data_IF_659807900929
#
_entry.id   IF_659807900929
#
_cell.length_a   1.000
_cell.length_b   1.000
_cell.length_c   1.000
_cell.angle_alpha   90.00
_cell.angle_beta   90.00
_cell.angle_gamma   90.00
#
_symmetry.space_group_name_H-M   'P 1'
#
loop_
_entity.id
_entity.type
_entity.pdbx_description
1 polymer ?
#
# COMPACT_ATOMS: atom_id res chain seq x y z
N UNK A 1 12.43 32.80 -27.95
CA UNK A 1 13.17 32.72 -27.24
C UNK A 1 13.08 31.22 -26.52
N UNK A 2 13.85 30.25 -26.67
CA UNK A 2 13.42 28.93 -26.21
C UNK A 2 13.87 28.95 -25.21
N UNK A 3 12.90 28.46 -24.07
CA UNK A 3 13.39 28.34 -22.72
C UNK A 3 14.35 27.33 -22.08
N UNK A 4 15.93 27.14 -21.86
CA UNK A 4 16.55 26.43 -21.47
C UNK A 4 16.18 25.62 -20.05
N UNK A 5 15.11 24.00 -20.08
CA UNK A 5 15.10 22.90 -19.37
C UNK A 5 16.18 23.12 -18.49
N UNK A 6 16.75 23.42 -17.18
CA UNK A 6 17.75 23.17 -16.60
C UNK A 6 17.75 21.67 -16.47
N UNK A 7 18.84 20.62 -16.51
CA UNK A 7 18.60 19.36 -15.79
C UNK A 7 18.53 19.41 -14.18
N UNK A 8 17.35 18.57 -14.39
CA UNK A 8 17.38 18.00 -12.68
C UNK A 8 18.48 16.75 -12.49
N UNK A 9 19.62 17.66 -11.53
CA UNK A 9 20.55 16.84 -11.00
C UNK A 9 20.27 15.69 -10.08
N UNK A 10 19.74 14.36 -10.47
CA UNK A 10 19.03 13.18 -9.86
C UNK A 10 20.50 12.95 -8.68
N UNK A 11 21.36 12.97 -9.35
CA UNK A 11 22.49 12.37 -7.92
C UNK A 11 22.31 13.66 -6.36
N UNK A 12 22.33 15.12 -7.01
CA UNK A 12 22.34 15.73 -6.17
C UNK A 12 21.04 15.57 -4.72
N UNK A 13 20.22 15.17 -5.53
CA UNK A 13 18.69 14.87 -5.24
C UNK A 13 18.27 13.82 -4.41
N UNK A 14 19.66 12.70 -4.89
CA UNK A 14 19.58 11.27 -3.98
C UNK A 14 20.51 11.39 -2.87
N UNK A 15 21.54 12.34 -3.01
CA UNK A 15 22.42 12.66 -1.81
C UNK A 15 21.66 13.59 -0.35
N UNK A 16 20.96 13.91 -0.95
CA UNK A 16 19.69 14.39 0.31
C UNK A 16 18.84 14.01 1.24
N UNK A 17 17.81 12.54 0.49
CA UNK A 17 17.89 11.67 0.68
C UNK A 17 18.41 10.72 1.62
N UNK A 18 19.70 10.52 1.57
CA UNK A 18 20.53 9.60 2.32
C UNK A 18 20.66 10.35 3.99
N UNK A 19 20.68 11.83 4.09
CA UNK A 19 20.87 12.38 5.42
C UNK A 19 20.03 12.64 6.10
N UNK A 20 18.50 11.84 5.64
CA UNK A 20 17.32 12.61 6.37
C UNK A 20 17.80 11.73 7.89
N UNK A 21 17.88 12.59 9.15
CA UNK A 21 18.17 11.93 10.47
C UNK A 21 16.57 11.60 10.70
N UNK A 22 16.27 10.29 10.79
CA UNK A 22 15.26 9.56 11.04
C UNK A 22 14.75 9.62 12.79
N UNK A 23 13.91 10.06 13.52
CA UNK A 23 13.89 10.35 14.84
C UNK A 23 13.16 8.91 15.17
N UNK A 24 12.29 8.33 14.29
CA UNK A 24 11.23 7.24 14.81
C UNK A 24 11.22 5.74 13.34
N UNK A 25 11.27 5.10 13.29
CA UNK A 25 10.99 4.25 12.04
C UNK A 25 10.15 4.52 11.23
N UNK A 26 10.23 4.47 9.50
CA UNK A 26 9.12 5.04 9.06
C UNK A 26 7.67 4.46 9.29
N UNK A 27 6.69 4.85 8.75
CA UNK A 27 5.67 3.72 9.16
C UNK A 27 5.48 2.52 8.31
N UNK A 28 4.14 1.37 8.83
CA UNK A 28 3.64 0.48 7.70
C UNK A 28 2.47 1.22 7.99
N UNK A 29 1.32 0.63 6.28
CA UNK A 29 -0.17 1.53 6.24
C UNK A 29 0.08 0.16 5.18
N UNK A 30 -1.61 -0.18 5.88
CA UNK A 30 -2.02 -0.78 4.70
C UNK A 30 -3.65 0.36 4.71
N UNK A 31 -3.84 0.38 3.32
CA UNK A 31 -4.81 1.28 2.54
C UNK A 31 -6.02 0.69 1.77
N UNK A 32 -6.86 0.47 2.02
CA UNK A 32 -8.16 0.53 0.85
C UNK A 32 -8.20 1.31 -0.26
N UNK A 33 -7.44 0.38 -1.08
CA UNK A 33 -7.57 1.64 -2.84
C UNK A 33 -8.90 1.95 -3.77
N UNK A 34 -9.83 0.84 -3.02
CA UNK A 34 -10.86 0.84 -3.92
C UNK A 34 -10.50 0.75 -5.21
N UNK A 35 -11.83 1.72 -6.17
CA UNK A 35 -12.19 1.21 -7.19
C UNK A 35 -10.49 2.56 -8.10
N UNK A 36 -10.43 2.65 -9.32
CA UNK A 36 -9.78 2.90 -9.77
C UNK A 36 -9.87 4.71 -10.14
N UNK A 37 -11.12 5.24 -9.45
CA UNK A 37 -11.93 6.30 -9.80
C UNK A 37 -11.82 7.50 -8.07
N UNK A 38 -11.45 6.45 -6.90
CA UNK A 38 -10.71 6.76 -6.14
C UNK A 38 -9.54 8.17 -6.36
N UNK A 39 -8.89 7.70 -7.52
CA UNK A 39 -7.80 9.07 -7.96
C UNK A 39 -8.90 10.14 -8.55
N UNK A 40 -9.63 10.06 -8.54
CA UNK A 40 -10.54 11.32 -8.88
C UNK A 40 -11.62 11.71 -7.89
N UNK A 41 -11.85 11.27 -7.09
CA UNK A 41 -13.29 10.95 -6.04
C UNK A 41 -12.69 10.14 -4.79
N UNK A 42 -11.83 11.48 -3.93
CA UNK A 42 -11.04 10.89 -2.97
C UNK A 42 -11.82 10.62 -1.64
N UNK A 43 -13.12 11.12 -1.71
CA UNK A 43 -14.05 10.34 -0.89
C UNK A 43 -13.61 11.05 0.66
N UNK A 44 -14.28 10.20 1.80
CA UNK A 44 -13.61 10.21 3.21
C UNK A 44 -11.82 9.53 3.34
N UNK A 45 -11.79 9.15 2.87
CA UNK A 45 -10.02 8.62 2.55
C UNK A 45 -8.99 9.41 1.98
N UNK A 46 -9.60 10.20 0.87
CA UNK A 46 -8.53 10.89 0.48
C UNK A 46 -7.41 11.71 1.50
N UNK A 47 -8.38 13.18 1.94
CA UNK A 47 -8.01 13.83 3.03
C UNK A 47 -7.45 13.41 4.28
N UNK A 48 -7.92 12.43 4.77
CA UNK A 48 -6.98 11.27 5.80
C UNK A 48 -6.01 11.07 5.48
N UNK A 49 -5.45 10.41 4.43
CA UNK A 49 -4.60 10.13 3.98
C UNK A 49 -3.56 10.71 3.23
N UNK A 50 -4.19 12.28 3.12
CA UNK A 50 -3.14 13.50 2.82
C UNK A 50 -2.74 13.88 4.40
N UNK A 51 -3.52 13.93 5.19
CA UNK A 51 -2.85 14.09 6.60
C UNK A 51 -2.24 13.28 7.22
N UNK A 52 -2.48 11.76 6.88
CA UNK A 52 -1.20 11.04 7.41
C UNK A 52 -0.16 11.01 6.96
N UNK A 53 -0.20 11.39 5.56
CA UNK A 53 1.54 11.47 4.81
C UNK A 53 2.14 12.90 5.35
N UNK A 54 1.20 13.96 5.76
CA UNK A 54 2.13 15.14 6.86
C UNK A 54 2.73 15.26 7.52
N UNK A 55 1.94 13.58 8.67
CA UNK A 55 2.67 13.61 9.84
C UNK A 55 3.30 12.35 9.73
N UNK A 56 3.41 11.63 8.60
CA UNK A 56 4.57 10.97 8.34
C UNK A 56 6.07 11.42 8.35
N UNK A 57 5.99 12.58 7.78
CA UNK A 57 7.16 13.35 7.62
C UNK A 57 7.90 13.00 6.58
N UNK A 58 9.26 13.17 6.81
CA UNK A 58 10.18 12.89 5.73
C UNK A 58 10.40 11.50 5.53
N UNK A 59 10.79 10.69 4.94
CA UNK A 59 11.07 9.48 4.65
C UNK A 59 11.95 9.12 3.25
N UNK A 60 12.87 8.35 2.95
CA UNK A 60 14.03 8.12 2.22
C UNK A 60 13.16 7.11 0.70
N UNK A 61 12.15 6.37 1.29
CA UNK A 61 11.64 5.62 0.37
C UNK A 61 9.90 4.94 0.54
N UNK A 62 8.97 4.99 -0.63
CA UNK A 62 7.77 3.95 -0.26
C UNK A 62 7.81 2.76 -0.71
N UNK A 63 7.80 1.69 -0.04
CA UNK A 63 7.74 0.19 -0.79
C UNK A 63 6.24 -0.03 -1.06
N UNK A 64 5.70 -0.08 -1.81
CA UNK A 64 4.33 -0.89 -1.98
C UNK A 64 4.34 -2.60 -2.59
N UNK A 65 3.26 -3.15 -1.69
CA UNK A 65 2.39 -4.07 -2.37
C UNK A 65 0.97 -3.74 -2.58
N UNK A 66 0.85 -4.74 -3.92
CA UNK A 66 -0.16 -4.23 -4.63
C UNK A 66 -1.03 -5.81 -5.12
N UNK A 67 -2.20 -6.22 -4.83
CA UNK A 67 -2.73 -7.49 -5.66
C UNK A 67 -2.66 -7.39 -7.17
N UNK A 68 -2.22 -6.25 -7.75
CA UNK A 68 -2.27 -6.09 -9.28
C UNK A 68 -1.05 -5.91 -9.82
N UNK A 69 -0.13 -6.84 -8.92
CA UNK A 69 1.14 -7.43 -9.58
C UNK A 69 0.97 -8.73 -8.92
N UNK A 70 0.71 -9.86 -9.36
CA UNK A 70 0.95 -11.18 -8.75
C UNK A 70 1.83 -11.86 -10.20
N UNK A 71 2.71 -12.49 -9.98
CA UNK A 71 3.74 -13.51 -10.21
C UNK A 71 4.35 -14.50 -9.98
N UNK A 72 5.09 -15.41 -10.64
CA UNK A 72 5.55 -16.73 -10.37
C UNK A 72 6.87 -15.95 -9.25
N UNK A 73 7.03 -16.46 -7.81
CA UNK A 73 7.60 -16.22 -7.20
C UNK A 73 7.45 -14.62 -6.60
N UNK A 74 9.02 -13.92 -6.32
CA UNK A 74 8.09 -12.47 -6.03
C UNK A 74 9.22 -11.84 -7.20
N UNK A 75 8.60 -10.31 -7.59
CA UNK A 75 9.53 -9.53 -8.49
C UNK A 75 9.55 -8.33 -8.12
N UNK A 76 10.60 -7.26 -7.66
CA UNK A 76 10.71 -6.12 -7.04
C UNK A 76 11.41 -5.12 -8.00
N UNK A 77 10.30 -4.34 -8.50
CA UNK A 77 10.55 -2.93 -9.15
C UNK A 77 12.10 -2.46 -8.90
N UNK A 78 12.73 -2.50 -9.71
CA UNK A 78 13.89 -1.55 -9.49
C UNK A 78 13.93 -0.82 -10.75
N UNK A 79 13.21 -0.73 -11.80
CA UNK A 79 12.94 0.99 -12.66
C UNK A 79 14.01 2.15 -11.39
N UNK A 80 14.66 2.93 -12.42
CA UNK A 80 15.23 4.61 -11.98
C UNK A 80 13.72 5.10 -11.93
N UNK A 81 12.90 5.33 -13.08
CA UNK A 81 11.68 5.61 -13.24
C UNK A 81 10.70 5.04 -13.72
N UNK A 82 9.90 4.65 -12.72
CA UNK A 82 8.26 3.82 -12.43
C UNK A 82 7.16 4.24 -13.54
N UNK A 83 7.02 4.10 -14.45
CA UNK A 83 5.34 4.37 -15.22
C UNK A 83 4.03 4.03 -14.99
N UNK A 84 3.36 5.10 -14.37
CA UNK A 84 2.19 5.11 -14.21
C UNK A 84 1.08 4.17 -15.27
N UNK A 85 1.04 2.88 -14.30
CA UNK A 85 0.29 1.97 -15.30
C UNK A 85 -1.36 2.01 -15.05
N UNK A 86 -2.08 1.79 -16.27
CA UNK A 86 -3.49 2.55 -16.31
C UNK A 86 -4.05 0.57 -16.22
N UNK A 87 -3.80 -0.48 -15.68
CA UNK A 87 -4.38 -1.84 -15.20
C UNK A 87 -5.86 -1.77 -14.92
N UNK A 88 -6.18 -0.88 -15.59
CA UNK A 88 -8.01 -1.22 -15.40
C UNK A 88 -8.79 -0.40 -17.09
N UNK A 89 -10.11 -0.91 -17.09
CA UNK A 89 -10.55 -0.50 -18.34
C UNK A 89 -12.02 0.10 -18.27
N UNK A 90 -12.72 0.83 -19.06
CA UNK A 90 -14.16 0.94 -18.96
C UNK A 90 -14.39 2.53 -18.35
N UNK A 91 -13.28 3.50 -17.44
CA UNK A 91 -13.59 4.19 -16.56
C UNK A 91 -13.22 5.40 -17.58
N UNK A 92 -14.06 6.41 -17.28
CA UNK A 92 -13.91 7.84 -17.31
C UNK A 92 -12.85 8.46 -18.06
N UNK A 93 -12.59 8.89 -19.15
CA UNK A 93 -11.13 9.03 -19.69
C UNK A 93 -10.27 10.03 -19.21
N UNK A 94 -10.55 10.92 -18.30
CA UNK A 94 -9.68 11.74 -17.02
C UNK A 94 -8.79 10.99 -16.65
N UNK A 95 -9.28 9.98 -16.02
CA UNK A 95 -8.47 8.88 -15.08
C UNK A 95 -7.23 8.91 -16.08
N UNK A 96 -7.40 8.03 -17.14
CA UNK A 96 -6.20 7.91 -18.24
C UNK A 96 -5.36 8.35 -18.48
N UNK A 97 -5.82 10.28 -18.17
CA UNK A 97 -4.54 11.08 -18.44
C UNK A 97 -3.93 11.24 -16.81
N UNK A 98 -4.07 10.51 -15.92
CA UNK A 98 -3.17 10.79 -14.63
C UNK A 98 -2.24 10.40 -14.96
N UNK A 99 -0.87 10.99 -14.38
CA UNK A 99 0.40 10.34 -13.68
C UNK A 99 0.74 11.16 -12.38
N UNK A 100 1.95 9.48 -11.89
CA UNK A 100 2.13 9.61 -10.87
C UNK A 100 3.56 9.67 -10.80
N UNK A 101 4.21 10.63 -11.05
CA UNK A 101 5.55 10.83 -11.41
C UNK A 101 6.66 10.64 -10.35
N UNK A 102 6.40 10.28 -9.47
CA UNK A 102 7.76 9.74 -8.87
C UNK A 102 8.75 8.59 -8.75
N UNK A 103 9.92 9.24 -8.37
CA UNK A 103 11.56 8.56 -8.82
C UNK A 103 11.17 6.80 -8.35
N UNK A 104 11.96 6.34 -8.94
CA UNK A 104 12.21 4.36 -8.46
C UNK A 104 13.26 4.72 -7.25
N UNK A 105 13.69 3.68 -6.90
CA UNK A 105 13.97 3.23 -5.49
C UNK A 105 14.73 2.30 -5.90
N UNK A 106 16.05 1.77 -7.04
CA UNK A 106 16.70 0.95 -7.12
C UNK A 106 17.38 0.14 -6.37
N UNK A 107 17.95 1.21 -5.65
CA UNK A 107 19.05 0.78 -4.37
C UNK A 107 18.41 -0.01 -3.53
N UNK A 108 17.12 0.60 -2.75
CA UNK A 108 16.02 -0.09 -1.93
C UNK A 108 15.49 -1.51 -2.09
N UNK A 109 15.12 -1.26 -3.53
CA UNK A 109 14.85 -2.38 -4.49
C UNK A 109 15.92 -3.82 -4.23
N UNK A 110 16.68 -3.33 -4.49
CA UNK A 110 18.31 -4.59 -4.29
C UNK A 110 18.57 -4.84 -2.80
N UNK A 111 18.15 -4.07 -1.61
CA UNK A 111 17.84 -4.26 -0.17
C UNK A 111 16.80 -5.15 0.01
N UNK A 112 15.42 -4.72 -0.68
CA UNK A 112 13.97 -5.91 -0.18
C UNK A 112 14.47 -7.09 -0.88
N UNK A 113 15.45 -7.28 -2.24
CA UNK A 113 15.73 -8.97 -2.55
C UNK A 113 16.47 -9.55 -1.65
N UNK A 114 17.44 -8.80 -1.09
CA UNK A 114 18.24 -9.29 -0.62
C UNK A 114 17.61 -9.69 1.10
N UNK A 115 16.77 -9.18 1.59
CA UNK A 115 15.83 -9.59 2.86
C UNK A 115 14.81 -10.45 2.19
N UNK A 116 14.52 -10.49 1.34
CA UNK A 116 13.12 -11.26 0.81
C UNK A 116 13.82 -12.71 0.91
N UNK A 117 15.40 -12.91 0.00
CA UNK A 117 15.87 -13.99 -0.47
C UNK A 117 16.46 -14.66 0.91
N UNK A 118 16.46 -14.13 1.87
CA UNK A 118 17.42 -14.12 3.48
C UNK A 118 15.83 -14.79 4.16
N UNK A 119 14.91 -14.59 3.78
CA UNK A 119 13.42 -14.92 4.56
C UNK A 119 13.30 -15.92 3.38
N UNK A 120 13.86 -16.74 2.55
CA UNK A 120 13.08 -18.17 1.56
C UNK A 120 12.49 -17.72 0.74
N UNK A 121 12.17 -16.62 0.40
CA UNK A 121 11.83 -15.68 -0.61
C UNK A 121 12.23 -16.04 -2.33
N UNK A 122 11.53 -16.60 -3.39
CA UNK A 122 12.50 -16.80 -4.74
C UNK A 122 12.28 -15.14 -4.78
N UNK A 123 12.90 -13.60 -4.47
CA UNK A 123 12.83 -12.95 -5.65
C UNK A 123 14.10 -12.38 -6.45
N UNK A 124 13.55 -11.57 -7.20
CA UNK A 124 14.36 -10.93 -8.24
C UNK A 124 13.93 -9.81 -8.25
N UNK A 125 14.67 -8.68 -8.95
CA UNK A 125 14.45 -7.86 -9.28
C UNK A 125 13.38 -7.24 -11.12
N UNK A 126 13.22 -6.53 -10.76
CA UNK A 126 12.51 -6.38 -12.17
C UNK A 126 12.50 -4.71 -13.33
N UNK A 127 13.37 -4.83 -13.59
CA UNK A 127 13.41 -3.45 -14.30
C UNK A 127 12.72 -2.46 -15.04
N UNK A 128 11.55 -2.98 -15.61
CA UNK A 128 10.40 -2.70 -16.29
C UNK A 128 9.10 -2.38 -15.86
N UNK A 129 9.35 -3.08 -14.44
CA UNK A 129 7.49 -2.55 -13.90
C UNK A 129 7.55 -1.41 -13.67
N UNK A 130 6.44 -0.40 -13.96
CA UNK A 130 5.75 0.73 -13.17
C UNK A 130 5.16 0.16 -11.82
N UNK A 131 4.32 1.42 -11.62
CA UNK A 131 3.42 1.60 -11.02
C UNK A 131 2.08 1.16 -10.97
N UNK A 132 1.09 0.03 -10.77
CA UNK A 132 -0.13 0.16 -10.64
C UNK A 132 -1.42 1.27 -9.99
N UNK A 133 -2.45 0.48 -10.52
CA UNK A 133 -3.53 1.84 -9.71
C UNK A 133 -3.33 1.51 -8.45
N UNK A 134 -3.45 -0.10 -7.71
CA UNK A 134 -3.09 0.17 -6.52
C UNK A 134 -1.75 0.60 -5.57
N UNK A 135 -0.89 0.97 -6.64
CA UNK A 135 -0.07 1.64 -5.55
C UNK A 135 -0.10 3.47 -6.13
N UNK A 136 -0.02 3.54 -7.60
CA UNK A 136 -0.21 5.09 -7.40
C UNK A 136 -1.55 5.95 -6.95
N UNK A 137 -2.33 5.05 -7.05
CA UNK A 137 -3.68 6.25 -6.53
C UNK A 137 -3.63 6.50 -5.24
N UNK A 138 -3.42 5.18 -4.20
CA UNK A 138 -3.24 6.17 -2.67
C UNK A 138 -1.95 6.55 -2.72
N UNK A 139 -1.14 6.75 -3.14
CA UNK A 139 -0.41 7.80 -3.35
C UNK A 139 0.03 9.20 -3.53
N UNK A 140 -1.06 9.34 -4.44
CA UNK A 140 -1.48 10.73 -4.68
C UNK A 140 -1.89 11.12 -3.69
N UNK A 141 -2.62 10.96 -2.63
CA UNK A 141 -3.19 11.45 -1.28
C UNK A 141 -1.81 11.27 -0.27
N UNK A 142 -1.04 10.12 0.07
CA UNK A 142 -0.21 10.11 1.00
C UNK A 142 1.05 10.76 0.64
N UNK A 143 1.39 10.91 -0.44
CA UNK A 143 2.52 11.85 -0.89
C UNK A 143 2.64 12.49 -2.18
N UNK A 144 1.52 13.21 -2.12
CA UNK A 144 0.74 14.34 -3.09
C UNK A 144 2.07 14.54 -3.93
N UNK A 145 2.88 14.89 -3.63
CA UNK A 145 4.20 15.84 -4.14
C UNK A 145 4.77 14.74 -5.31
N UNK A 146 5.05 13.71 -5.14
CA UNK A 146 5.21 12.50 -5.71
C UNK A 146 6.90 12.66 -6.15
N UNK A 147 7.62 13.13 -5.43
CA UNK A 147 8.88 13.53 -5.23
C UNK A 147 9.85 11.97 -4.38
N UNK A 148 8.71 11.64 -3.30
CA UNK A 148 9.38 10.53 -2.72
C UNK A 148 9.71 9.27 -3.45
N UNK A 149 11.17 8.59 -3.41
CA UNK A 149 11.24 7.50 -4.19
C UNK A 149 10.61 6.52 -4.03
N UNK A 150 9.76 5.72 -5.05
CA UNK A 150 8.93 4.20 -4.55
C UNK A 150 9.13 2.96 -5.19
N UNK A 151 9.09 2.01 -5.17
CA UNK A 151 9.03 0.64 -5.54
C UNK A 151 8.28 0.23 -5.42
N UNK A 152 7.88 -1.04 -6.34
CA UNK A 152 6.66 -2.10 -5.88
C UNK A 152 6.99 -3.56 -5.44
N UNK A 153 6.19 -4.32 -4.57
CA UNK A 153 6.84 -6.18 -4.96
C UNK A 153 5.21 -6.67 -5.30
N UNK A 154 5.45 -7.32 -6.17
CA UNK A 154 4.70 -7.97 -6.58
C UNK A 154 4.21 -8.96 -5.00
N UNK A 155 3.22 -9.91 -5.51
CA UNK A 155 2.90 -10.67 -4.54
C UNK A 155 2.73 -12.45 -5.54
N UNK A 156 3.11 -13.46 -4.67
CA UNK A 156 3.13 -14.83 -5.42
C UNK A 156 2.02 -15.25 -5.31
N UNK A 157 1.38 -15.80 -6.88
CA UNK A 157 0.19 -16.55 -6.89
C UNK A 157 -0.26 -17.21 -6.70
N UNK A 158 0.42 -17.60 -5.71
CA UNK A 158 0.33 -19.21 -4.32
C UNK A 158 0.29 -18.31 -2.92
N UNK A 159 0.30 -17.26 -3.23
CA UNK A 159 0.26 -16.05 -1.81
C UNK A 159 -0.64 -16.73 -0.89
N UNK A 160 -0.75 -16.65 0.27
CA UNK A 160 -1.57 -16.90 1.84
C UNK A 160 -1.08 -16.28 2.64
N UNK A 161 -1.93 -16.14 3.92
CA UNK A 161 -1.97 -14.97 4.69
C UNK A 161 -0.50 -15.54 5.31
N UNK A 162 0.23 -16.58 5.84
CA UNK A 162 0.87 -17.06 6.50
C UNK A 162 2.37 -16.30 5.98
N UNK A 163 2.17 -16.34 4.31
CA UNK A 163 3.15 -16.32 3.73
C UNK A 163 3.27 -14.65 3.80
N UNK A 164 2.26 -13.82 3.53
CA UNK A 164 1.87 -12.72 3.51
C UNK A 164 2.73 -12.08 5.14
N UNK A 165 2.66 -12.68 6.13
CA UNK A 165 3.23 -12.21 7.61
C UNK A 165 4.11 -12.39 7.35
N UNK A 166 5.14 -13.39 7.20
CA UNK A 166 6.65 -13.77 7.10
C UNK A 166 7.13 -12.59 5.61
N UNK A 167 6.68 -11.94 4.68
CA UNK A 167 7.15 -11.30 3.74
C UNK A 167 6.86 -10.05 4.43
N UNK A 168 5.61 -9.41 5.53
CA UNK A 168 6.02 -8.54 6.05
C UNK A 168 7.09 -7.91 7.25
N UNK A 169 7.31 -9.45 8.17
CA UNK A 169 8.62 -9.71 8.70
C UNK A 169 9.78 -9.65 8.18
N UNK A 170 9.65 -10.02 6.91
CA UNK A 170 11.37 -10.30 6.30
C UNK A 170 11.56 -8.44 6.06
N UNK A 171 10.84 -7.78 5.56
CA UNK A 171 10.88 -6.24 5.09
C UNK A 171 10.51 -5.46 6.26
N UNK A 172 9.91 -5.72 7.47
CA UNK A 172 10.33 -4.68 8.83
C UNK A 172 11.18 -4.00 8.93
N UNK A 173 12.59 -4.44 8.71
CA UNK A 173 13.78 -3.99 8.92
C UNK A 173 14.36 -2.63 7.85
N UNK A 174 13.62 -2.34 6.56
CA UNK A 174 13.69 -1.54 5.97
C UNK A 174 13.01 0.05 6.51
N UNK A 175 12.09 -0.03 7.67
CA UNK A 175 11.27 0.68 8.17
C UNK A 175 12.57 1.88 9.24
N UNK A 176 13.33 0.92 9.53
CA UNK A 176 14.32 1.50 10.83
C UNK A 176 15.31 2.42 9.70
N UNK A 177 15.49 1.78 8.59
CA UNK A 177 16.10 2.52 7.39
C UNK A 177 15.22 4.26 6.55
N UNK A 178 14.42 4.20 6.83
CA UNK A 178 13.50 5.18 6.95
C UNK A 178 12.49 4.88 5.29
N UNK A 179 12.18 3.62 4.81
CA UNK A 179 11.06 3.19 3.69
C UNK A 179 9.93 2.58 4.44
N UNK A 180 8.57 3.73 4.56
CA UNK A 180 7.68 3.68 4.64
C UNK A 180 7.57 2.15 3.58
N UNK A 181 6.50 1.00 4.31
CA UNK A 181 5.91 -0.14 3.78
C UNK A 181 4.16 0.17 3.76
N UNK A 182 3.57 0.33 2.29
CA UNK A 182 2.42 0.32 2.00
C UNK A 182 1.74 -0.99 1.21
N UNK A 183 1.10 -1.60 2.28
CA UNK A 183 0.02 -2.72 2.02
C UNK A 183 -1.22 -1.97 1.17
N UNK A 184 -0.87 -1.97 0.11
CA UNK A 184 -2.19 -1.35 -0.70
C UNK A 184 -3.34 -2.84 -1.36
N UNK A 185 -4.74 -2.71 -0.74
CA UNK A 185 -5.53 -3.80 -1.35
C UNK A 185 -7.31 -3.12 -1.22
N UNK A 186 -7.63 -3.78 -0.59
CA UNK A 186 -9.17 -3.49 -0.11
C UNK A 186 -9.13 -4.24 0.88
N UNK A 187 -9.88 -3.80 2.30
CA UNK A 187 -10.61 -3.98 3.21
C UNK A 187 -12.40 -5.22 3.01
N UNK A 188 -13.02 -5.11 2.10
CA UNK A 188 -14.02 -5.52 1.49
C UNK A 188 -13.50 -5.64 -0.29
N UNK A 189 -13.71 -6.85 -1.08
CA UNK A 189 -13.67 -6.64 -2.12
C UNK A 189 -14.33 -7.68 -3.11
N UNK A 190 -15.79 -7.50 -3.44
CA UNK A 190 -16.70 -7.86 -4.16
C UNK A 190 -17.08 -7.32 -5.40
N UNK A 191 -16.55 -7.49 -6.56
CA UNK A 191 -16.89 -6.39 -7.43
C UNK A 191 -17.85 -7.07 -8.04
N UNK A 192 -18.66 -8.50 -7.71
CA UNK A 192 -19.67 -8.45 -8.62
C UNK A 192 -21.08 -7.86 -8.17
N UNK A 193 -20.86 -7.59 -6.90
CA UNK A 193 -21.99 -6.89 -6.13
C UNK A 193 -21.24 -5.07 -6.31
N UNK A 194 -20.73 -4.85 -6.20
CA UNK A 194 -20.25 -3.08 -6.81
C UNK A 194 -21.18 -3.12 -8.39
N UNK A 195 -20.66 -3.73 -8.97
CA UNK A 195 -21.29 -3.95 -10.18
C UNK A 195 -23.06 -4.14 -11.00
N UNK A 196 -23.62 -4.80 -9.43
CA UNK A 196 -25.17 -5.16 -9.82
C UNK A 196 -25.53 -4.38 -8.59
N UNK A 197 -25.34 -3.05 -8.17
CA UNK A 197 -25.78 -2.09 -7.74
C UNK A 197 -26.23 -2.11 -6.28
N UNK A 198 -24.68 -2.68 -5.23
CA UNK A 198 -24.96 -2.44 -3.95
C UNK A 198 -25.71 -1.79 -3.37
N UNK A 199 -26.69 -1.90 -2.55
CA UNK A 199 -27.31 -1.55 -1.45
C UNK A 199 -26.32 -1.62 -0.35
N UNK A 200 -26.24 -0.99 0.51
CA UNK A 200 -25.10 -1.01 1.80
C UNK A 200 -25.63 -2.24 2.57
N UNK A 201 -24.57 -3.41 2.19
CA UNK A 201 -24.77 -4.64 2.45
C UNK A 201 -24.19 -5.12 3.76
N UNK A 202 -24.78 -5.10 4.75
CA UNK A 202 -24.71 -5.45 5.99
C UNK A 202 -23.36 -6.33 6.34
N UNK A 203 -23.07 -7.15 5.79
CA UNK A 203 -22.09 -8.21 5.57
C UNK A 203 -20.40 -7.46 5.31
N UNK A 204 -20.40 -6.75 4.58
CA UNK A 204 -19.13 -5.65 4.03
C UNK A 204 -18.80 -5.27 6.02
N UNK A 205 -19.94 -4.46 6.13
CA UNK A 205 -19.66 -3.36 7.49
C UNK A 205 -19.55 -4.65 8.73
N UNK A 206 -20.09 -5.68 8.97
CA UNK A 206 -19.59 -6.60 9.76
C UNK A 206 -18.27 -7.12 9.47
N UNK A 207 -17.57 -7.32 8.33
CA UNK A 207 -16.82 -7.94 8.09
C UNK A 207 -15.62 -7.09 8.31
N UNK A 208 -15.82 -5.31 7.79
CA UNK A 208 -15.46 -4.33 8.42
C UNK A 208 -14.88 -4.13 9.97
N UNK A 209 -16.05 -4.52 10.57
CA UNK A 209 -16.00 -4.14 11.70
C UNK A 209 -15.16 -5.17 12.69
N UNK A 210 -14.96 -6.39 12.02
CA UNK A 210 -14.35 -7.30 12.93
C UNK A 210 -13.22 -7.12 12.42
N UNK A 211 -12.53 -7.35 11.10
CA UNK A 211 -11.14 -6.77 10.84
C UNK A 211 -10.24 -5.42 11.63
N UNK A 212 -11.28 -4.84 11.74
CA UNK A 212 -10.83 -3.55 12.54
C UNK A 212 -10.55 -4.08 14.26
N UNK A 213 -11.36 -4.61 14.82
CA UNK A 213 -11.14 -4.94 16.42
C UNK A 213 -9.71 -6.15 16.16
N UNK A 214 -9.70 -6.90 15.32
CA UNK A 214 -8.58 -7.44 15.13
C UNK A 214 -7.01 -6.79 14.82
N UNK A 215 -7.43 -5.90 14.18
CA UNK A 215 -6.21 -5.17 13.38
C UNK A 215 -5.73 -4.38 14.90
N UNK A 216 -6.97 -3.54 15.60
CA UNK A 216 -6.89 -2.70 16.41
C UNK A 216 -6.43 -3.19 18.10
N UNK A 217 -6.48 -4.60 18.04
CA UNK A 217 -6.35 -5.33 18.93
C UNK A 217 -5.27 -6.24 18.86
N UNK A 218 -4.33 -6.13 17.88
CA UNK A 218 -3.42 -6.64 17.71
C UNK A 218 -3.39 -8.38 17.73
N UNK A 219 -4.16 -8.93 16.94
CA UNK A 219 -4.97 -10.09 16.98
C UNK A 219 -4.25 -10.57 15.83
N UNK A 220 -2.74 -11.09 15.67
CA UNK A 220 -2.21 -11.79 14.21
C UNK A 220 -3.23 -12.58 14.11
N UNK A 221 -3.45 -13.96 15.19
CA UNK A 221 -4.09 -15.02 14.75
C UNK A 221 -5.08 -14.99 13.97
N UNK A 222 -6.32 -13.93 14.35
CA UNK A 222 -7.66 -13.64 13.82
C UNK A 222 -6.99 -13.02 12.40
N UNK A 223 -5.92 -12.51 11.86
CA UNK A 223 -5.78 -11.56 10.85
C UNK A 223 -5.01 -13.28 9.89
N UNK A 224 -4.58 -14.26 10.51
CA UNK A 224 -3.82 -15.01 9.81
C UNK A 224 -4.53 -16.37 9.22
N UNK A 225 -5.99 -16.60 9.89
CA UNK A 225 -7.29 -17.26 9.95
C UNK A 225 -8.40 -16.28 9.55
N UNK A 226 -8.53 -15.09 9.19
CA UNK A 226 -9.76 -14.46 8.63
C UNK A 226 -10.74 -15.11 8.04
N UNK A 227 -10.12 -16.17 7.12
CA UNK A 227 -11.57 -16.65 6.82
C UNK A 227 -12.22 -17.70 7.27
N UNK A 228 -11.71 -18.00 8.36
CA UNK A 228 -12.65 -19.11 9.13
C UNK A 228 -13.39 -18.69 10.45
N UNK A 229 -12.67 -17.21 10.36
CA UNK A 229 -13.06 -16.66 11.81
C UNK A 229 -13.94 -15.15 11.55
N UNK A 230 -13.70 -14.91 10.41
CA UNK A 230 -14.39 -13.30 10.18
C UNK A 230 -16.06 -14.19 9.23
N UNK A 231 -16.77 -12.93 9.78
CA UNK A 231 -18.01 -13.02 9.24
C UNK A 231 -18.12 -12.71 7.73
N UNK A 232 -18.40 -14.07 6.80
CA UNK A 232 -18.85 -13.36 5.85
C UNK A 232 -17.77 -13.28 4.95
N UNK A 233 -16.36 -14.21 5.70
CA UNK A 233 -15.17 -13.88 4.73
C UNK A 233 -15.06 -13.89 3.33
N UNK A 234 -15.70 -15.23 3.22
CA UNK A 234 -15.78 -15.78 1.21
C UNK A 234 -16.78 -14.61 0.36
N UNK A 235 -17.61 -13.86 1.16
CA UNK A 235 -18.45 -13.24 0.61
C UNK A 235 -17.81 -11.67 0.19
N UNK A 236 -16.97 -11.41 1.36
CA UNK A 236 -16.23 -10.26 1.47
C UNK A 236 -15.12 -10.22 0.76
N UNK A 237 -14.30 -11.62 0.56
CA UNK A 237 -13.33 -11.60 -0.26
C UNK A 237 -13.48 -12.85 -1.33
N UNK A 238 -14.31 -13.29 -2.19
CA UNK A 238 -14.59 -14.15 -2.74
C UNK A 238 -12.93 -14.56 -3.38
N UNK A 239 -11.85 -13.61 -3.95
CA UNK A 239 -10.80 -14.23 -3.73
C UNK A 239 -9.70 -13.37 -2.90
N UNK A 240 -8.42 -14.11 -2.08
CA UNK A 240 -8.10 -13.19 -1.12
C UNK A 240 -6.91 -12.53 -1.55
N UNK A 241 -6.49 -12.04 -2.48
CA UNK A 241 -5.33 -11.28 -2.95
C UNK A 241 -5.44 -9.70 -2.51
N UNK A 242 -6.73 -9.40 -2.23
CA UNK A 242 -7.07 -8.14 -1.77
C UNK A 242 -7.09 -7.76 -0.17
N UNK A 243 -7.04 -9.03 0.54
CA UNK A 243 -6.81 -8.82 1.86
C UNK A 243 -5.43 -9.02 2.15
N UNK A 244 -4.71 -10.23 1.49
CA UNK A 244 -3.62 -10.16 1.76
C UNK A 244 -2.25 -8.88 2.10
N UNK A 245 -2.26 -7.99 1.49
CA UNK A 245 -1.88 -6.55 1.86
C UNK A 245 -2.20 -6.10 2.92
N UNK A 246 -2.96 -6.62 3.77
CA UNK A 246 -3.60 -6.13 5.24
C UNK A 246 -1.89 -6.69 5.95
N UNK A 247 -2.14 -7.88 5.75
CA UNK A 247 -1.32 -9.21 6.79
C UNK A 247 0.05 -8.72 6.67
N UNK A 248 0.98 -8.15 5.64
CA UNK A 248 1.89 -8.01 4.54
C UNK A 248 2.29 -6.55 5.85
N UNK A 249 1.50 -5.86 5.62
CA UNK A 249 1.55 -4.38 6.64
C UNK A 249 1.48 -4.61 7.76
N UNK A 250 0.81 -5.63 8.47
CA UNK A 250 0.66 -5.80 9.91
C UNK A 250 1.75 -6.97 10.23
N UNK A 251 2.31 -7.20 9.50
CA UNK A 251 3.86 -8.38 9.54
C UNK A 251 5.02 -7.40 9.74
N UNK A 252 4.96 -5.92 8.68
CA UNK A 252 6.11 -4.76 8.82
C UNK A 252 5.94 -4.10 10.52
N UNK A 253 4.66 -4.25 11.09
CA UNK A 253 4.79 -3.83 12.32
C UNK A 253 6.01 -4.01 13.35
N UNK A 254 6.17 -3.45 14.37
CA UNK A 254 7.45 -3.61 15.33
C UNK A 254 6.31 -4.28 16.41
N UNK A 255 6.97 -5.05 17.03
CA UNK A 255 6.28 -6.02 18.35
C UNK A 255 6.06 -5.14 19.24
N UNK A 256 4.77 -4.93 19.51
CA UNK A 256 3.98 -4.39 20.41
C UNK A 256 3.34 -2.80 19.71
N UNK A 257 3.52 -2.97 18.58
CA UNK A 257 3.25 -1.40 17.47
C UNK A 257 1.89 -1.13 17.96
N UNK A 258 1.11 -0.52 18.21
CA UNK A 258 -0.30 -0.11 17.61
C UNK A 258 -0.82 -0.26 16.54
N UNK A 259 -1.52 -0.26 16.33
CA UNK A 259 -2.50 0.48 14.65
C UNK A 259 -3.75 1.54 15.24
N UNK A 260 -3.09 2.19 14.13
CA UNK A 260 -3.92 3.73 14.49
C UNK A 260 -5.16 3.00 12.92
N UNK A 261 -6.10 3.67 13.10
CA UNK A 261 -7.60 3.64 12.04
C UNK A 261 -7.29 5.10 11.31
N UNK A 262 -7.30 4.75 9.73
CA UNK A 262 -7.54 5.86 9.07
C UNK A 262 -8.82 5.82 8.48
N UNK A 263 -9.63 6.10 8.83
CA UNK A 263 -11.18 6.08 8.30
C UNK A 263 -11.52 6.59 6.94
N UNK A 264 -11.91 5.58 6.51
CA UNK A 264 -12.64 5.88 4.99
C UNK A 264 -13.97 5.78 4.42
N UNK A 265 -14.33 4.94 5.71
CA UNK A 265 -16.48 4.81 5.48
C UNK A 265 -16.23 3.57 4.08
N UNK A 266 -17.95 3.53 3.59
CA UNK A 266 -17.77 2.52 2.62
C UNK A 266 -18.49 3.09 1.02
N UNK A 267 -17.84 2.54 0.35
CA UNK A 267 -18.04 3.12 -0.84
C UNK A 267 -18.85 2.13 -1.76
N UNK A 268 -19.59 2.29 -2.63
CA UNK A 268 -20.33 1.46 -3.46
C UNK A 268 -21.18 0.36 -2.85
N UNK A 269 -21.53 0.56 -1.71
CA UNK A 269 -22.23 0.04 -0.35
C UNK A 269 -21.56 -1.22 -0.34
N UNK A 270 -20.28 -1.45 -0.26
CA UNK A 270 -20.00 -2.57 -0.36
C UNK A 270 -18.09 -2.52 -0.08
N UNK A 271 -17.79 -1.88 -0.94
CA UNK A 271 -16.32 -1.60 -0.89
C UNK A 271 -16.14 -0.63 0.87
N UNK A 272 -15.37 -1.54 1.94
CA UNK A 272 -15.08 -0.44 3.14
C UNK A 272 -13.63 -0.05 2.84
N UNK A 273 -13.61 1.46 3.19
CA UNK A 273 -12.47 2.34 2.82
C UNK A 273 -11.53 2.56 4.06
N UNK A 274 -11.65 1.92 4.88
CA UNK A 274 -11.01 1.95 5.94
C UNK A 274 -9.49 0.91 6.20
N UNK A 275 -8.37 2.30 6.27
CA UNK A 275 -6.99 1.92 6.20
C UNK A 275 -5.98 2.21 7.83
N UNK A 276 -5.51 1.23 7.96
CA UNK A 276 -4.50 1.39 8.99
C UNK A 276 -3.30 1.89 8.65
N UNK A 277 -2.74 2.40 9.93
CA UNK A 277 -1.01 2.65 9.98
C UNK A 277 -0.52 2.29 11.25
N UNK A 278 0.59 1.63 11.03
CA UNK A 278 1.93 1.46 12.30
C UNK A 278 2.70 2.60 12.25
N UNK A 279 2.98 2.61 13.59
CA UNK A 279 4.35 3.37 14.28
C UNK A 279 4.04 5.57 13.34
N UNK A 280 2.93 5.84 12.88
CA UNK A 280 2.59 6.83 12.64
C UNK A 280 2.68 7.88 13.47
N UNK A 281 3.07 8.80 13.56
CA UNK A 281 3.27 9.82 14.90
C UNK A 281 1.02 10.37 15.64
N UNK A 282 1.23 10.65 16.54
CA UNK A 282 -0.08 10.91 16.82
C UNK A 282 -0.13 11.90 16.36
N UNK A 283 -1.60 12.94 15.62
CA UNK A 283 -1.69 13.96 15.69
C UNK A 283 -1.32 15.01 16.88
N UNK A 284 -0.98 16.41 16.27
CA UNK A 284 -0.37 17.29 17.37
C UNK A 284 -1.86 17.59 18.09
N UNK A 285 -1.60 17.46 19.63
CA UNK A 285 -3.03 18.01 19.81
C UNK A 285 -2.95 19.57 19.49
N UNK A 286 -4.47 19.77 19.49
CA UNK A 286 -5.08 20.99 19.23
C UNK A 286 -5.24 21.98 20.18
#
# INVERSE_FOLDING_TARGET
MRAASVPIDVRATYIEYMDINLTHPAPAFFISHGAPTFAMQPGQLGPVLTAAGRRMGAIKAALIVSPHWMTQGVRVASTPAPDTIHDFGGFPEPLYQIRYRAPGAPDWAAHAVQLLQSAGFAAEPDAGRGLDHGAWVPLRYLLPEANTPVFQISMPRDFDTAAAWRMGRALAPLRAQGVAIVGSGSLTHNLYEVFHGGKEAPYAQAFANWTSQAVLGGDIDALLHYRAQAPSAERAHPTEEHFLPLVVAAGAAAEGEQAQLLPGGMTYGVLAMDSYAWGLPLPEAA
#
